data_IF_691017868949
#
_entry.id   IF_691017868949
#
_cell.length_a   1.000
_cell.length_b   1.000
_cell.length_c   1.000
_cell.angle_alpha   90.00
_cell.angle_beta   90.00
_cell.angle_gamma   90.00
#
_symmetry.space_group_name_H-M   'P 1'
#
loop_
_entity.id
_entity.type
_entity.pdbx_description
1 polymer ?
#
# COMPACT_ATOMS: atom_id res chain seq x y z
N UNK A 1 -27.50 -31.70 76.94
CA UNK A 1 -26.85 -31.28 76.47
C UNK A 1 -27.20 -31.54 74.80
N UNK A 2 -26.96 -30.67 73.67
CA UNK A 2 -27.50 -30.59 72.38
C UNK A 2 -26.50 -29.89 71.52
N UNK A 3 -26.22 -30.51 70.32
CA UNK A 3 -25.71 -30.66 69.21
C UNK A 3 -24.46 -29.25 68.71
N UNK A 4 -23.33 -30.27 68.84
CA UNK A 4 -22.10 -30.22 67.76
C UNK A 4 -23.24 -30.50 66.58
N UNK A 5 -23.65 -29.63 65.49
CA UNK A 5 -23.53 -30.20 64.29
C UNK A 5 -23.81 -28.46 63.59
N UNK A 6 -22.64 -27.77 63.41
CA UNK A 6 -23.22 -26.99 62.16
C UNK A 6 -21.74 -26.00 61.90
N UNK A 7 -21.02 -26.78 61.84
CA UNK A 7 -19.60 -25.99 61.64
C UNK A 7 -18.46 -26.78 60.23
N UNK A 8 -19.57 -26.81 59.22
CA UNK A 8 -19.09 -27.21 58.26
C UNK A 8 -20.26 -27.50 56.79
N UNK A 9 -21.08 -25.76 56.90
CA UNK A 9 -22.19 -25.49 55.77
C UNK A 9 -20.95 -24.36 55.24
N UNK A 10 -20.04 -23.45 56.21
CA UNK A 10 -19.55 -22.33 55.59
C UNK A 10 -18.22 -22.39 54.59
N UNK A 11 -17.27 -24.10 54.93
CA UNK A 11 -16.58 -23.88 54.45
C UNK A 11 -16.52 -24.54 52.91
N UNK A 12 -17.81 -24.36 52.52
CA UNK A 12 -18.10 -25.15 51.13
C UNK A 12 -18.40 -24.00 50.30
N UNK A 13 -18.17 -22.41 50.31
CA UNK A 13 -18.96 -21.50 49.46
C UNK A 13 -17.86 -20.76 49.16
N UNK A 14 -16.25 -21.14 49.12
CA UNK A 14 -15.17 -20.35 48.73
C UNK A 14 -14.30 -20.83 48.21
N UNK A 15 -14.62 -21.61 46.98
CA UNK A 15 -13.68 -22.34 45.91
C UNK A 15 -14.49 -21.90 44.55
N UNK A 16 -15.76 -21.84 44.30
CA UNK A 16 -16.29 -21.30 43.43
C UNK A 16 -15.70 -20.22 42.60
N UNK A 17 -14.81 -19.43 42.45
CA UNK A 17 -14.40 -18.15 41.50
C UNK A 17 -13.06 -18.21 40.70
N UNK A 18 -12.26 -19.58 40.67
CA UNK A 18 -11.52 -19.96 39.84
C UNK A 18 -11.74 -20.50 38.27
N UNK A 19 -12.81 -19.97 37.56
CA UNK A 19 -12.38 -20.73 36.05
C UNK A 19 -13.19 -19.86 35.05
N UNK A 20 -12.86 -18.76 35.36
CA UNK A 20 -12.93 -18.01 34.08
C UNK A 20 -11.97 -18.20 33.56
N UNK A 21 -11.12 -19.52 33.09
CA UNK A 21 -10.74 -19.82 31.75
C UNK A 21 -11.52 -19.21 30.22
N UNK A 22 -10.92 -18.29 30.15
CA UNK A 22 -11.27 -17.61 28.43
C UNK A 22 -10.35 -18.94 27.63
N UNK A 23 -11.56 -20.07 27.15
CA UNK A 23 -10.93 -21.30 25.93
C UNK A 23 -10.52 -20.16 25.09
N UNK A 24 -9.22 -20.08 24.97
CA UNK A 24 -8.93 -19.48 23.12
C UNK A 24 -9.87 -19.97 22.63
N UNK A 25 -11.07 -19.24 21.55
CA UNK A 25 -11.39 -20.19 20.77
C UNK A 25 -10.71 -20.07 19.56
N UNK A 26 -9.19 -20.70 19.85
CA UNK A 26 -9.00 -21.82 18.83
C UNK A 26 -9.63 -22.88 18.22
N UNK A 27 -10.68 -22.35 17.50
CA UNK A 27 -11.34 -23.31 16.28
C UNK A 27 -12.77 -22.86 15.99
N UNK A 28 -12.82 -21.48 15.25
CA UNK A 28 -13.77 -21.17 14.32
C UNK A 28 -12.93 -19.97 13.64
N UNK A 29 -11.28 -20.69 12.78
CA UNK A 29 -11.07 -20.84 11.53
C UNK A 29 -11.36 -21.62 10.40
N UNK A 30 -12.68 -22.48 10.53
CA UNK A 30 -13.01 -23.11 9.51
C UNK A 30 -13.35 -21.96 8.66
N UNK A 31 -13.11 -22.05 7.25
CA UNK A 31 -13.39 -21.91 6.01
C UNK A 31 -14.29 -20.77 5.65
N UNK A 32 -14.18 -19.49 6.26
CA UNK A 32 -14.59 -18.68 5.54
C UNK A 32 -13.79 -18.85 3.82
N UNK A 33 -14.46 -18.94 2.69
CA UNK A 33 -14.34 -18.60 1.67
C UNK A 33 -13.35 -17.52 1.39
N UNK A 34 -11.84 -17.28 0.99
CA UNK A 34 -10.93 -16.17 1.09
C UNK A 34 -12.13 -15.21 -0.21
N UNK A 35 -12.49 -13.99 0.32
CA UNK A 35 -12.99 -13.16 -0.41
C UNK A 35 -12.06 -12.20 -1.17
N UNK A 36 -11.79 -12.79 -2.15
CA UNK A 36 -11.19 -12.31 -3.40
C UNK A 36 -9.41 -11.66 -2.88
N UNK A 37 -8.73 -11.36 -3.25
CA UNK A 37 -7.04 -10.59 -3.13
C UNK A 37 -7.60 -9.30 -3.82
N UNK A 38 -7.39 -8.29 -3.11
CA UNK A 38 -6.96 -6.69 -3.99
C UNK A 38 -5.41 -6.27 -4.07
N UNK A 39 -5.42 -5.66 -4.88
CA UNK A 39 -4.03 -5.25 -5.03
C UNK A 39 -4.32 -3.41 -5.95
N UNK A 40 -3.55 -2.86 -4.64
CA UNK A 40 -3.82 -1.18 -5.47
C UNK A 40 -2.29 -1.14 -5.07
N UNK A 41 -1.27 -1.25 -5.89
CA UNK A 41 -0.14 -0.73 -5.82
C UNK A 41 0.46 0.24 -6.98
N UNK A 42 -0.51 0.33 -7.88
CA UNK A 42 -0.32 1.45 -9.08
C UNK A 42 -0.44 3.08 -8.64
N UNK A 43 0.56 3.94 -9.18
CA UNK A 43 0.02 5.66 -9.30
C UNK A 43 -0.06 5.77 -10.17
N UNK A 44 -0.48 7.12 -10.76
CA UNK A 44 -0.12 7.76 -11.87
C UNK A 44 0.62 9.28 -11.96
N UNK A 45 1.33 9.42 -12.54
CA UNK A 45 2.34 10.84 -12.84
C UNK A 45 1.64 11.77 -13.91
N UNK A 46 0.90 12.82 -13.32
CA UNK A 46 1.25 13.76 -14.44
C UNK A 46 2.86 14.53 -14.43
N UNK A 47 3.31 14.67 -15.74
CA UNK A 47 4.66 15.72 -15.21
C UNK A 47 4.14 17.19 -16.19
N UNK A 48 4.64 18.01 -15.76
CA UNK A 48 4.13 19.29 -16.02
C UNK A 48 5.28 20.46 -16.46
N UNK A 49 5.02 21.44 -16.53
CA UNK A 49 6.08 22.64 -16.88
C UNK A 49 5.57 23.41 -15.65
N UNK A 50 6.46 24.58 -15.19
CA UNK A 50 5.63 25.13 -13.91
C UNK A 50 4.85 26.51 -14.57
N UNK A 51 4.35 25.91 -15.60
CA UNK A 51 2.60 26.79 -16.34
C UNK A 51 1.89 26.09 -15.96
N UNK A 52 2.05 24.79 -15.89
CA UNK A 52 1.23 23.51 -16.01
C UNK A 52 0.66 22.79 -17.03
N UNK A 53 1.15 23.14 -17.83
CA UNK A 53 1.17 22.60 -19.30
C UNK A 53 2.08 21.06 -19.22
N UNK A 54 1.28 20.33 -19.79
CA UNK A 54 1.73 18.99 -19.70
C UNK A 54 2.86 18.48 -20.95
N UNK A 55 4.18 17.79 -20.60
CA UNK A 55 5.45 17.86 -20.96
C UNK A 55 5.50 16.37 -21.27
N UNK A 56 3.85 15.42 -21.63
CA UNK A 56 4.12 13.96 -21.36
C UNK A 56 3.83 13.73 -23.04
N UNK A 57 4.97 12.64 -24.19
CA UNK A 57 4.22 12.13 -25.34
C UNK A 57 4.36 11.05 -25.05
N UNK A 58 3.82 10.09 -26.03
CA UNK A 58 4.01 8.53 -26.09
C UNK A 58 5.21 8.17 -26.16
N UNK A 59 6.36 8.41 -26.93
CA UNK A 59 7.29 8.40 -27.04
C UNK A 59 8.25 8.83 -25.88
N UNK A 60 7.94 9.77 -24.77
CA UNK A 60 8.77 10.28 -23.42
C UNK A 60 10.00 8.83 -23.23
N UNK A 61 11.16 9.29 -23.34
CA UNK A 61 11.55 8.37 -22.49
C UNK A 61 11.99 8.17 -21.14
N UNK A 62 11.08 7.47 -20.47
CA UNK A 62 11.17 6.91 -19.49
C UNK A 62 11.89 5.73 -18.83
N UNK A 63 12.41 5.89 -17.84
CA UNK A 63 13.28 4.50 -17.62
C UNK A 63 12.78 5.01 -15.80
N UNK A 64 12.68 3.59 -15.21
CA UNK A 64 12.52 2.94 -14.29
C UNK A 64 13.15 2.40 -13.52
N UNK A 65 13.38 2.15 -12.26
CA UNK A 65 14.29 1.54 -11.15
C UNK A 65 13.74 1.50 -10.28
N UNK A 66 13.99 -0.04 -9.70
CA UNK A 66 13.43 -0.34 -8.03
C UNK A 66 14.80 0.02 -7.32
N UNK A 67 14.47 0.14 -5.91
CA UNK A 67 15.10 -0.07 -5.22
C UNK A 67 15.34 -1.54 -4.31
N UNK A 68 16.52 -1.90 -4.36
CA UNK A 68 16.09 -3.18 -3.45
C UNK A 68 17.73 -3.66 -3.20
N UNK A 69 17.88 -3.15 -1.49
CA UNK A 69 19.20 -3.37 -0.30
C UNK A 69 20.08 -2.35 -0.58
N UNK A 70 19.61 -1.11 -0.82
CA UNK A 70 20.27 0.23 -1.28
C UNK A 70 20.85 0.75 -2.70
N UNK A 71 20.37 -0.63 -3.73
CA UNK A 71 20.90 -0.50 -4.72
C UNK A 71 19.68 -0.16 -5.40
N UNK A 72 19.38 0.73 -6.60
CA UNK A 72 18.60 1.28 -7.71
C UNK A 72 18.94 -0.20 -9.28
N UNK A 73 17.91 -1.13 -9.29
CA UNK A 73 17.83 -1.93 -10.43
C UNK A 73 17.02 -1.51 -11.52
N UNK A 74 17.30 -1.39 -12.80
CA UNK A 74 16.82 -0.73 -14.07
C UNK A 74 15.56 -2.27 -13.80
N UNK A 75 14.09 -1.61 -14.46
CA UNK A 75 13.07 -2.63 -14.09
C UNK A 75 13.03 -3.14 -15.81
N UNK A 76 13.20 -4.28 -15.85
CA UNK A 76 13.64 -4.93 -17.47
C UNK A 76 12.81 -6.71 -16.58
N UNK A 77 11.58 -6.43 -17.32
CA UNK A 77 10.78 -7.88 -16.90
C UNK A 77 10.41 -8.34 -18.08
N UNK A 78 10.99 -8.93 -18.70
CA UNK A 78 10.69 -9.10 -20.23
C UNK A 78 9.40 -10.26 -20.34
N UNK A 79 8.35 -11.03 -19.42
CA UNK A 79 7.58 -11.98 -19.34
C UNK A 79 6.52 -11.35 -18.77
N UNK A 80 6.48 -9.68 -18.20
CA UNK A 80 5.13 -9.22 -17.84
C UNK A 80 3.98 -8.40 -18.69
N UNK A 81 3.14 -8.62 -18.44
CA UNK A 81 2.17 -7.25 -19.28
C UNK A 81 3.19 -5.80 -19.17
N UNK A 82 3.62 -5.55 -18.36
CA UNK A 82 4.42 -3.98 -18.17
C UNK A 82 5.65 -4.45 -17.90
N UNK A 83 6.78 -4.77 -18.69
CA UNK A 83 7.94 -5.21 -18.90
C UNK A 83 9.18 -3.90 -18.30
N UNK A 84 8.91 -2.72 -18.32
CA UNK A 84 9.10 -1.79 -17.75
C UNK A 84 8.63 -1.09 -16.42
N UNK A 85 7.95 -1.44 -15.67
CA UNK A 85 7.26 -0.94 -14.61
C UNK A 85 6.01 0.54 -14.58
N UNK A 86 6.00 0.78 -15.81
CA UNK A 86 4.96 1.96 -16.58
C UNK A 86 4.80 1.52 -17.51
N UNK A 87 3.69 2.60 -18.06
CA UNK A 87 2.74 2.81 -19.10
C UNK A 87 2.35 3.92 -18.95
N UNK A 88 2.48 4.77 -20.65
CA UNK A 88 2.06 6.13 -20.43
C UNK A 88 0.77 6.07 -21.09
N UNK A 89 -0.42 6.68 -20.71
CA UNK A 89 -1.79 6.31 -20.53
C UNK A 89 -2.71 7.86 -20.81
N UNK A 90 -3.51 7.61 -20.71
CA UNK A 90 -4.56 9.14 -20.55
C UNK A 90 -4.85 9.38 -19.13
N UNK A 91 -5.45 10.71 -18.43
CA UNK A 91 -5.77 10.72 -17.37
C UNK A 91 -6.85 10.29 -17.25
N UNK A 92 -7.53 9.91 -17.95
CA UNK A 92 -8.75 9.31 -17.12
C UNK A 92 -9.05 8.18 -17.00
N UNK A 93 -7.49 7.20 -16.81
CA UNK A 93 -7.52 5.65 -16.51
C UNK A 93 -7.22 6.07 -14.70
N UNK A 94 -6.66 7.69 -14.98
CA UNK A 94 -6.23 7.49 -13.46
C UNK A 94 -7.54 8.46 -12.59
N UNK A 95 -8.59 9.40 -13.55
CA UNK A 95 -9.55 9.80 -13.08
C UNK A 95 -10.59 9.75 -13.70
N UNK A 96 -12.23 9.28 -13.12
CA UNK A 96 -12.87 9.42 -14.64
C UNK A 96 -13.33 10.52 -15.34
N UNK A 97 -13.28 11.77 -14.75
CA UNK A 97 -13.35 13.05 -15.74
C UNK A 97 -11.87 13.89 -16.03
N UNK A 98 -10.80 12.92 -15.94
CA UNK A 98 -9.84 13.62 -15.95
C UNK A 98 -9.93 13.95 -17.30
N UNK A 99 -8.39 14.96 -18.15
CA UNK A 99 -8.45 15.58 -19.11
C UNK A 99 -7.78 14.56 -20.35
N UNK A 100 -8.20 14.87 -21.30
CA UNK A 100 -7.08 14.36 -22.62
C UNK A 100 -5.88 14.02 -22.70
N UNK A 101 -5.29 14.60 -21.28
CA UNK A 101 -3.88 14.58 -21.49
C UNK A 101 -3.26 13.61 -21.02
N UNK A 102 -1.82 13.13 -20.65
CA UNK A 102 -1.23 11.90 -20.68
C UNK A 102 -0.78 11.74 -18.73
N UNK A 103 -0.22 10.46 -18.84
CA UNK A 103 0.07 10.38 -17.46
C UNK A 103 0.64 9.35 -17.28
N UNK A 104 1.66 9.29 -16.78
CA UNK A 104 2.31 7.78 -16.55
C UNK A 104 1.85 6.61 -15.17
N UNK A 105 1.15 5.77 -15.94
CA UNK A 105 0.88 4.80 -14.83
C UNK A 105 2.10 4.28 -14.51
N UNK A 106 2.58 4.26 -13.04
CA UNK A 106 3.79 3.80 -12.59
C UNK A 106 2.97 2.33 -11.67
N UNK A 107 4.09 0.84 -11.92
CA UNK A 107 3.83 -0.10 -10.87
C UNK A 107 4.72 0.40 -9.90
N UNK A 108 4.33 0.11 -8.61
CA UNK A 108 5.38 0.68 -7.26
C UNK A 108 6.33 -0.49 -7.14
N UNK A 109 7.59 -0.65 -6.83
CA UNK A 109 8.15 -1.48 -6.43
C UNK A 109 7.59 -2.47 -5.94
N UNK A 110 7.95 -3.96 -6.37
CA UNK A 110 7.61 -4.91 -5.14
C UNK A 110 8.38 -5.52 -4.19
N UNK A 111 9.63 -4.55 -4.19
CA UNK A 111 10.99 -4.91 -3.10
C UNK A 111 10.40 -3.95 -1.74
N UNK A 112 9.95 -4.62 -0.84
CA UNK A 112 8.99 -3.85 0.29
C UNK A 112 10.53 -3.67 1.74
N UNK A 113 10.82 -2.74 2.25
CA UNK A 113 11.21 -2.87 3.63
C UNK A 113 10.45 -3.19 4.63
N UNK A 114 10.81 -3.59 6.33
CA UNK A 114 10.25 -3.77 7.05
C UNK A 114 9.98 -3.06 7.56
N UNK A 115 9.05 -1.86 7.07
CA UNK A 115 8.46 -0.58 7.54
C UNK A 115 7.25 -0.51 6.55
N UNK A 116 7.12 -1.92 5.45
CA UNK A 116 6.39 -1.53 4.78
C UNK A 116 6.30 -0.32 3.40
N UNK A 117 7.68 0.19 3.29
CA UNK A 117 7.71 1.06 2.06
C UNK A 117 8.70 0.22 0.65
N UNK A 118 8.25 1.08 -0.26
CA UNK A 118 9.07 0.56 -1.16
C UNK A 118 9.66 2.21 -1.73
N UNK A 119 10.83 1.80 -3.18
CA UNK A 119 11.42 2.84 -3.36
C UNK A 119 11.25 2.67 -5.38
N UNK A 120 10.82 3.94 -5.93
CA UNK A 120 11.01 3.84 -7.08
C UNK A 120 11.20 4.89 -7.31
N UNK A 121 12.84 4.54 -8.78
CA UNK A 121 13.10 5.58 -8.70
C UNK A 121 12.93 6.12 -10.15
N UNK A 122 12.52 6.98 -10.76
CA UNK A 122 11.99 7.42 -11.98
C UNK A 122 12.59 8.47 -13.11
N UNK A 123 13.23 8.12 -14.10
CA UNK A 123 14.02 9.19 -15.08
C UNK A 123 13.31 9.78 -16.19
N UNK A 124 13.03 10.83 -16.25
CA UNK A 124 12.66 11.41 -17.81
C UNK A 124 13.35 12.14 -18.28
N UNK A 125 14.10 11.54 -19.51
CA UNK A 125 15.27 12.07 -20.13
C UNK A 125 16.08 12.40 -19.19
N UNK A 126 16.53 14.32 -19.88
CA UNK A 126 17.43 14.58 -19.24
C UNK A 126 17.20 15.54 -17.88
N UNK A 127 16.25 15.17 -17.02
CA UNK A 127 15.22 15.78 -16.17
C UNK A 127 16.13 14.81 -14.89
N UNK A 128 16.35 15.60 -14.11
CA UNK A 128 16.69 14.85 -12.06
C UNK A 128 15.86 13.57 -12.28
N UNK A 129 16.54 12.99 -11.75
CA UNK A 129 15.72 11.58 -11.40
C UNK A 129 15.10 11.98 -10.23
N UNK A 130 13.76 11.35 -10.21
CA UNK A 130 12.57 11.24 -9.32
C UNK A 130 12.77 10.29 -8.08
N UNK A 131 12.81 10.51 -6.78
CA UNK A 131 12.09 9.72 -6.00
C UNK A 131 11.43 9.26 -5.62
N UNK A 132 10.73 8.36 -6.08
CA UNK A 132 8.96 8.34 -5.44
C UNK A 132 9.02 7.09 -4.33
N UNK A 133 8.78 7.17 -2.82
CA UNK A 133 8.62 6.42 -1.89
C UNK A 133 7.36 5.81 -1.78
N UNK A 134 6.10 5.01 -1.86
CA UNK A 134 5.11 4.08 -1.03
C UNK A 134 5.50 3.82 0.32
N UNK A 135 4.48 3.98 0.87
CA UNK A 135 4.36 3.62 1.91
C UNK A 135 2.89 2.27 1.96
N UNK A 136 2.60 1.18 2.73
CA UNK A 136 1.65 0.33 2.32
C UNK A 136 0.93 -0.41 3.46
N UNK A 137 -0.15 -0.22 2.68
CA UNK A 137 -0.90 -1.10 3.87
C UNK A 137 -1.10 -2.31 3.68
N UNK A 138 -0.54 -3.45 4.19
CA UNK A 138 -0.87 -4.62 4.41
C UNK A 138 -1.98 -5.13 5.09
N UNK A 139 -2.86 -6.01 4.79
CA UNK A 139 -4.09 -6.67 5.10
C UNK A 139 -4.08 -8.14 4.60
N UNK A 140 -5.21 -8.89 5.57
CA UNK A 140 -4.91 -10.41 5.24
C UNK A 140 -4.54 -10.90 3.98
N UNK A 141 -5.93 -9.99 2.97
CA UNK A 141 -6.44 -10.28 1.51
C UNK A 141 -5.56 -9.09 0.48
N UNK A 142 -5.12 -8.45 1.08
CA UNK A 142 -4.93 -7.08 -0.30
C UNK A 142 -3.26 -6.04 0.21
N UNK A 143 -2.88 -5.47 -0.80
CA UNK A 143 -1.96 -4.71 -0.24
C UNK A 143 -2.53 -3.22 -1.22
N UNK A 144 -2.14 -2.06 -0.21
CA UNK A 144 -2.85 -1.15 -0.72
C UNK A 144 -1.79 0.14 -0.45
N UNK A 145 -1.80 1.18 -1.52
CA UNK A 145 -0.73 2.23 -1.62
C UNK A 145 -1.64 2.75 0.20
N UNK A 146 -0.68 3.41 0.63
CA UNK A 146 -1.24 4.30 1.79
C UNK A 146 -0.84 5.40 1.80
N UNK A 147 0.15 6.19 1.55
CA UNK A 147 0.93 7.61 1.29
C UNK A 147 1.93 7.32 0.19
N UNK A 148 2.46 8.78 -0.58
CA UNK A 148 3.25 8.76 -1.58
C UNK A 148 3.81 9.94 -0.98
N UNK A 149 5.16 9.90 -1.20
CA UNK A 149 6.42 10.87 -1.01
C UNK A 149 7.37 10.91 -2.54
N UNK A 150 7.35 12.12 -2.90
CA UNK A 150 7.98 12.42 -4.07
C UNK A 150 9.06 13.37 -3.62
N UNK A 151 10.70 12.64 -3.78
CA UNK A 151 11.38 13.14 -3.09
C UNK A 151 12.15 13.73 -1.95
N UNK A 152 11.17 13.25 -0.79
CA UNK A 152 10.49 13.48 0.56
C UNK A 152 9.55 14.02 1.38
N UNK A 153 8.93 14.93 -0.12
CA UNK A 153 7.94 15.50 0.10
C UNK A 153 6.55 14.77 0.26
N UNK A 154 5.95 14.59 0.76
CA UNK A 154 4.06 13.63 0.68
C UNK A 154 3.28 14.62 -0.37
N UNK A 155 3.14 14.05 -1.09
CA UNK A 155 2.43 14.32 -2.43
C UNK A 155 1.06 13.39 -2.04
N UNK A 156 0.71 12.52 -1.60
CA UNK A 156 -0.27 11.85 -1.33
C UNK A 156 -0.22 10.78 -0.22
N UNK A 157 -1.99 11.12 0.02
CA UNK A 157 -2.00 10.18 1.79
C UNK A 157 -3.62 10.03 1.40
N UNK A 158 -3.89 8.42 1.70
CA UNK A 158 -5.21 7.81 1.77
C UNK A 158 -6.38 8.53 2.57
N UNK A 159 -5.92 8.87 3.69
CA UNK A 159 -6.76 9.45 5.03
C UNK A 159 -7.18 11.15 4.33
N UNK A 160 -6.96 11.17 3.52
CA UNK A 160 -6.90 13.20 3.23
C UNK A 160 -7.39 12.75 1.52
N UNK A 161 -7.01 12.36 0.77
CA UNK A 161 -7.25 12.14 -0.64
C UNK A 161 -8.15 10.27 -0.98
N UNK A 162 -8.45 9.99 -0.74
CA UNK A 162 -9.22 8.62 -1.00
C UNK A 162 -9.03 8.22 -2.36
N UNK A 163 -9.68 9.13 -3.34
CA UNK A 163 -10.50 8.63 -4.66
C UNK A 163 -9.54 8.82 -6.06
N UNK A 164 -8.43 9.83 -5.84
CA UNK A 164 -7.60 10.28 -7.01
C UNK A 164 -6.02 9.44 -6.64
N UNK A 165 -5.11 8.46 -7.33
CA UNK A 165 -3.54 8.23 -6.92
C UNK A 165 -3.02 9.28 -8.22
N UNK A 166 -3.81 10.06 -9.01
CA UNK A 166 -2.93 11.00 -9.87
C UNK A 166 -1.82 12.41 -8.91
N UNK A 167 -0.37 12.00 -8.87
CA UNK A 167 -0.06 13.37 -8.80
C UNK A 167 0.88 14.03 -9.89
N UNK A 168 0.90 15.19 -9.32
CA UNK A 168 1.32 15.94 -10.06
C UNK A 168 2.69 16.76 -10.18
N UNK A 169 4.00 16.44 -10.34
CA UNK A 169 5.25 16.58 -10.86
C UNK A 169 5.82 17.81 -11.79
N UNK A 170 5.90 18.58 -11.11
CA UNK A 170 6.73 19.99 -11.87
C UNK A 170 7.97 19.94 -12.77
N UNK A 171 8.54 19.84 -13.99
CA UNK A 171 9.48 19.91 -14.17
C UNK A 171 9.85 21.35 -14.59
#
# INVERSE_FOLDING_TARGET
MKKQFCSYVVLSLLLGFFMSSCTDNSEALQDRPIKGVSFNTIFFIEYVNADGTNILHNDSPIEVFYEKNGIAEKVERLYLAYPYGFEITGQQEAIPDGSGELCVKVFASDYYSERKTSTTFIKLGDYPVDTIQCLFEMIPNGIYIYKIWHNGILVWDRTTKPSSLLIQIIK
#
